data_IF_041266089904
#
_entry.id   IF_041266089904
#
_cell.length_a   1.000
_cell.length_b   1.000
_cell.length_c   1.000
_cell.angle_alpha   90.00
_cell.angle_beta   90.00
_cell.angle_gamma   90.00
#
_symmetry.space_group_name_H-M   'P 1'
#
loop_
_entity.id
_entity.type
_entity.pdbx_description
1 polymer ?
#
# COMPACT_ATOMS: atom_id res chain seq x y z
N UNK A 1 19.31 23.44 -22.03
CA UNK A 1 19.78 22.21 -23.14
C UNK A 1 18.81 21.50 -21.79
N UNK A 2 17.86 20.31 -22.62
CA UNK A 2 17.59 19.06 -22.16
C UNK A 2 18.59 17.73 -22.07
N UNK A 3 18.19 17.00 -21.73
CA UNK A 3 18.80 15.62 -21.98
C UNK A 3 17.95 14.25 -21.77
N UNK A 4 18.57 13.54 -22.77
CA UNK A 4 18.00 12.28 -22.83
C UNK A 4 18.81 10.92 -22.07
N UNK A 5 18.22 10.26 -20.95
CA UNK A 5 18.45 9.04 -20.47
C UNK A 5 17.99 7.50 -20.87
N UNK A 6 18.61 6.87 -21.27
CA UNK A 6 18.22 5.66 -22.07
C UNK A 6 19.48 3.99 -21.21
N UNK A 7 17.93 3.73 -20.11
CA UNK A 7 18.71 2.57 -18.97
C UNK A 7 19.76 1.46 -20.40
N UNK A 8 20.98 1.46 -19.89
CA UNK A 8 21.90 0.28 -20.82
C UNK A 8 21.31 -0.63 -20.76
N UNK A 9 20.69 -1.95 -19.67
CA UNK A 9 20.71 -2.67 -19.23
C UNK A 9 19.36 -2.72 -18.22
N UNK A 10 18.71 -3.79 -17.63
CA UNK A 10 17.94 -3.93 -16.49
C UNK A 10 18.91 -3.92 -14.99
N UNK A 11 18.10 -3.32 -14.35
CA UNK A 11 18.84 -3.11 -13.06
C UNK A 11 18.78 -4.24 -12.49
N UNK A 12 19.79 -5.04 -12.30
CA UNK A 12 20.12 -6.25 -11.17
C UNK A 12 20.06 -6.07 -9.29
N UNK A 13 20.39 -5.11 -9.38
CA UNK A 13 20.53 -4.07 -7.77
C UNK A 13 20.22 -2.86 -7.76
N UNK A 14 19.03 -2.61 -6.97
CA UNK A 14 18.61 -1.29 -7.15
C UNK A 14 19.47 -0.44 -7.09
N UNK A 15 19.24 0.96 -8.01
CA UNK A 15 20.11 2.02 -7.95
C UNK A 15 19.31 3.52 -7.29
N UNK A 16 19.97 3.87 -6.77
CA UNK A 16 19.73 5.27 -5.96
C UNK A 16 20.63 6.51 -6.88
N UNK A 17 19.46 7.52 -7.49
CA UNK A 17 19.65 8.64 -8.20
C UNK A 17 18.91 9.92 -7.72
N UNK A 18 19.32 10.19 -7.10
CA UNK A 18 18.64 11.14 -6.68
C UNK A 18 19.37 12.47 -7.37
N UNK A 19 20.36 12.14 -8.05
CA UNK A 19 21.35 12.96 -8.91
C UNK A 19 20.61 13.44 -10.11
N UNK A 20 19.49 12.56 -10.51
CA UNK A 20 18.90 12.73 -11.97
C UNK A 20 17.78 14.15 -11.57
N UNK A 21 18.34 15.40 -11.99
CA UNK A 21 17.29 16.27 -11.80
C UNK A 21 18.03 17.34 -12.21
N UNK A 22 16.46 18.32 -12.84
CA UNK A 22 16.85 19.14 -13.99
C UNK A 22 17.94 19.99 -13.36
N UNK A 23 17.61 20.67 -12.19
CA UNK A 23 18.55 21.74 -11.94
C UNK A 23 19.55 21.39 -11.18
N UNK A 24 20.29 20.16 -11.02
CA UNK A 24 21.32 19.37 -10.68
C UNK A 24 22.23 19.64 -11.93
N UNK A 25 22.00 19.49 -13.29
CA UNK A 25 22.50 18.93 -14.46
C UNK A 25 22.83 20.65 -15.08
N UNK A 26 22.07 22.00 -14.67
CA UNK A 26 22.07 22.94 -15.00
C UNK A 26 23.76 23.39 -15.02
N UNK A 27 24.22 23.78 -16.48
CA UNK A 27 25.82 24.67 -16.38
C UNK A 27 26.35 23.09 -16.51
N UNK A 28 26.74 21.96 -16.41
CA UNK A 28 27.25 20.94 -16.35
C UNK A 28 27.18 20.49 -17.88
N UNK A 29 28.41 19.89 -18.62
CA UNK A 29 28.65 19.39 -19.75
C UNK A 29 28.09 18.03 -19.55
N UNK A 30 28.04 17.05 -20.82
CA UNK A 30 27.39 15.72 -20.80
C UNK A 30 28.74 14.97 -19.82
N UNK A 31 29.74 15.44 -19.91
CA UNK A 31 31.19 14.40 -19.37
C UNK A 31 30.86 14.76 -17.81
N UNK A 32 30.71 15.62 -17.19
CA UNK A 32 30.13 16.08 -16.46
C UNK A 32 29.13 14.98 -15.39
N UNK A 33 28.23 15.32 -16.21
CA UNK A 33 26.94 14.58 -16.15
C UNK A 33 26.88 12.86 -15.62
N UNK A 34 27.72 12.44 -17.16
CA UNK A 34 28.13 11.15 -16.79
C UNK A 34 28.83 10.80 -15.39
N UNK A 35 29.62 11.86 -14.83
CA UNK A 35 30.59 11.55 -13.98
C UNK A 35 29.27 11.44 -12.50
N UNK A 36 28.15 12.06 -12.40
CA UNK A 36 27.61 12.37 -10.83
C UNK A 36 27.52 10.94 -10.78
N UNK A 37 27.86 10.57 -9.07
CA UNK A 37 27.85 9.95 -8.80
C UNK A 37 26.44 9.15 -8.10
N UNK A 38 25.86 7.54 -8.47
CA UNK A 38 24.40 7.29 -7.91
C UNK A 38 25.00 5.69 -6.88
N UNK A 39 24.25 4.96 -6.31
CA UNK A 39 24.36 4.03 -5.36
C UNK A 39 23.60 2.82 -6.11
N UNK A 40 24.62 2.14 -6.65
CA UNK A 40 24.18 0.22 -6.47
C UNK A 40 24.43 -0.19 -5.18
N UNK A 41 23.12 -0.44 -4.59
CA UNK A 41 23.24 -1.03 -3.28
C UNK A 41 23.75 0.06 -2.78
N UNK A 42 25.26 -0.77 -1.88
CA UNK A 42 26.33 0.35 -1.12
C UNK A 42 27.39 0.68 -2.06
N UNK A 43 27.14 0.78 -3.17
CA UNK A 43 28.63 1.06 -3.81
C UNK A 43 28.18 2.73 -4.83
N UNK A 44 28.78 3.53 -4.85
CA UNK A 44 28.89 4.06 -5.67
C UNK A 44 29.95 4.39 -7.24
N UNK A 45 28.61 4.51 -8.22
CA UNK A 45 29.28 3.92 -9.21
C UNK A 45 28.71 5.58 -10.54
N UNK A 46 29.28 6.06 -11.36
CA UNK A 46 29.02 7.02 -12.14
C UNK A 46 28.33 6.94 -12.93
N UNK A 47 27.09 7.57 -13.14
CA UNK A 47 25.40 7.36 -13.44
C UNK A 47 26.03 7.26 -15.15
N UNK A 48 27.06 7.52 -15.53
CA UNK A 48 27.16 6.64 -17.34
C UNK A 48 27.20 5.59 -17.11
N UNK A 49 27.37 4.94 -16.42
CA UNK A 49 27.69 3.66 -16.30
C UNK A 49 25.96 3.13 -16.38
N UNK A 50 25.34 3.28 -16.45
CA UNK A 50 24.30 2.62 -16.21
C UNK A 50 22.99 3.44 -17.22
N UNK A 51 23.16 4.47 -17.79
CA UNK A 51 22.56 5.24 -18.72
C UNK A 51 23.35 5.93 -19.96
N UNK A 52 23.00 5.96 -21.30
CA UNK A 52 23.00 6.05 -22.33
C UNK A 52 22.23 8.00 -22.03
N UNK A 53 23.37 8.40 -22.22
CA UNK A 53 22.92 10.21 -21.70
C UNK A 53 23.54 10.86 -23.21
N UNK A 54 22.62 11.83 -23.83
CA UNK A 54 22.77 12.61 -24.90
C UNK A 54 21.84 13.46 -24.63
N UNK A 55 22.47 15.24 -25.39
CA UNK A 55 21.99 16.32 -25.68
C UNK A 55 20.45 16.19 -26.34
N UNK A 56 19.57 16.45 -25.71
CA UNK A 56 18.73 17.30 -26.76
C UNK A 56 18.46 18.66 -27.03
N UNK A 57 18.06 18.80 -28.46
CA UNK A 57 17.74 20.42 -28.85
C UNK A 57 16.24 20.77 -28.73
N UNK A 58 16.43 22.27 -27.82
CA UNK A 58 14.75 22.65 -27.98
C UNK A 58 14.00 22.58 -26.67
N UNK A 59 14.34 21.95 -25.76
CA UNK A 59 13.90 21.89 -24.28
C UNK A 59 14.56 22.55 -22.71
N UNK A 60 14.78 23.34 -22.81
CA UNK A 60 15.68 23.59 -21.22
C UNK A 60 15.33 23.20 -20.27
N UNK A 61 16.17 22.68 -19.66
CA UNK A 61 15.88 22.07 -18.00
C UNK A 61 14.94 21.21 -18.23
N UNK A 62 14.85 20.23 -19.25
CA UNK A 62 14.07 18.91 -19.30
C UNK A 62 15.11 17.92 -18.99
N UNK A 63 14.80 16.72 -18.23
CA UNK A 63 15.10 15.62 -18.18
C UNK A 63 14.47 14.39 -18.94
N UNK A 64 14.52 13.74 -20.10
CA UNK A 64 13.98 12.64 -20.56
C UNK A 64 14.37 11.31 -20.25
N UNK A 65 13.80 10.43 -19.71
CA UNK A 65 14.44 9.32 -19.45
C UNK A 65 13.29 7.86 -20.30
N UNK A 66 13.95 7.48 -21.00
CA UNK A 66 13.20 6.24 -22.21
C UNK A 66 13.76 4.73 -21.95
N UNK A 67 12.77 4.12 -20.71
CA UNK A 67 12.82 2.64 -20.69
C UNK A 67 12.54 2.75 -18.84
N UNK A 68 12.28 1.29 -18.92
CA UNK A 68 11.99 0.80 -16.96
C UNK A 68 13.32 1.50 -16.26
N UNK A 69 12.54 2.55 -15.37
CA UNK A 69 13.58 2.63 -14.37
C UNK A 69 12.65 2.05 -13.06
N UNK A 70 12.03 0.86 -13.09
CA UNK A 70 11.00 0.48 -11.83
C UNK A 70 12.10 -0.05 -10.88
N UNK A 71 13.51 0.08 -10.73
CA UNK A 71 14.11 -0.24 -9.55
C UNK A 71 15.21 0.86 -9.50
N UNK A 72 14.90 2.12 -10.05
CA UNK A 72 15.65 3.46 -9.60
C UNK A 72 15.02 4.13 -8.82
N UNK A 73 15.75 4.65 -7.49
CA UNK A 73 15.19 5.65 -6.59
C UNK A 73 15.21 7.12 -6.58
N UNK A 74 14.50 7.59 -6.02
CA UNK A 74 15.15 9.20 -5.49
C UNK A 74 14.69 9.89 -7.29
N UNK A 75 14.44 9.87 -8.67
CA UNK A 75 14.49 10.37 -9.38
C UNK A 75 13.77 11.91 -9.17
N UNK A 76 14.35 12.91 -9.27
CA UNK A 76 13.66 14.14 -9.01
C UNK A 76 13.61 14.49 -7.58
N UNK A 77 14.29 14.12 -6.41
CA UNK A 77 14.26 13.79 -5.09
C UNK A 77 14.73 15.72 -4.75
N UNK A 78 14.12 16.42 -3.99
CA UNK A 78 14.62 17.92 -3.51
C UNK A 78 14.84 18.57 -5.16
N UNK A 79 14.50 18.02 -6.29
CA UNK A 79 14.13 19.15 -7.44
C UNK A 79 13.36 20.28 -7.05
N UNK A 80 14.03 21.59 -7.56
CA UNK A 80 13.82 22.78 -7.54
C UNK A 80 12.89 23.63 -8.44
N UNK A 81 13.45 23.00 -9.48
CA UNK A 81 12.99 23.54 -10.90
C UNK A 81 13.19 22.59 -12.33
N UNK A 82 12.86 23.22 -13.02
CA UNK A 82 12.65 21.92 -14.72
C UNK A 82 11.51 20.92 -15.11
N UNK A 83 11.88 20.08 -15.71
CA UNK A 83 10.55 18.78 -16.03
C UNK A 83 11.79 18.20 -16.31
N UNK A 84 10.90 16.39 -15.67
CA UNK A 84 11.36 15.37 -15.92
C UNK A 84 9.99 14.74 -16.23
N UNK A 85 10.02 14.05 -17.45
CA UNK A 85 9.30 13.05 -18.16
C UNK A 85 10.06 11.44 -18.55
N UNK A 86 9.87 10.61 -17.89
CA UNK A 86 9.55 9.27 -17.91
C UNK A 86 8.86 8.40 -18.31
N UNK A 87 9.59 7.56 -19.56
CA UNK A 87 8.18 6.56 -20.44
C UNK A 87 9.18 5.32 -20.09
N UNK A 88 8.32 5.25 -18.82
CA UNK A 88 8.32 3.65 -17.73
C UNK A 88 8.15 3.48 -16.90
N UNK A 89 7.76 2.58 -16.32
CA UNK A 89 7.66 2.43 -14.59
C UNK A 89 8.97 2.96 -13.93
N UNK A 90 8.90 3.14 -12.75
CA UNK A 90 9.56 4.15 -11.61
C UNK A 90 9.92 3.66 -10.23
N UNK A 91 10.65 3.24 -9.45
CA UNK A 91 10.91 2.78 -7.99
C UNK A 91 10.15 3.54 -7.34
N UNK A 92 10.89 3.83 -6.04
CA UNK A 92 10.71 4.27 -4.65
C UNK A 92 11.29 5.82 -5.09
N UNK A 93 9.79 6.40 -4.23
CA UNK A 93 10.41 7.66 -3.44
C UNK A 93 10.82 8.82 -4.44
N UNK A 94 10.31 8.99 -5.82
CA UNK A 94 9.97 9.33 -7.00
C UNK A 94 9.36 10.63 -6.57
N UNK A 95 10.39 12.17 -7.01
CA UNK A 95 9.93 13.39 -6.13
C UNK A 95 9.66 14.22 -5.14
N UNK A 96 10.34 13.10 -4.32
CA UNK A 96 10.23 13.20 -2.57
C UNK A 96 11.38 14.41 -2.61
N UNK A 97 10.62 15.45 -1.42
CA UNK A 97 11.10 16.43 -0.98
C UNK A 97 11.20 17.61 -1.80
N UNK A 98 10.96 17.18 -3.22
CA UNK A 98 10.86 18.44 -4.66
C UNK A 98 10.07 19.64 -3.66
N UNK A 99 11.00 20.63 -4.18
CA UNK A 99 10.10 21.85 -3.96
C UNK A 99 9.52 22.90 -5.04
N UNK A 100 9.67 22.47 -6.45
CA UNK A 100 9.30 23.06 -7.68
C UNK A 100 9.93 22.59 -8.77
N UNK A 101 8.88 22.85 -10.41
CA UNK A 101 8.98 21.81 -11.25
C UNK A 101 8.19 20.99 -11.82
N UNK A 102 8.51 20.00 -12.46
CA UNK A 102 7.09 19.51 -12.96
C UNK A 102 7.68 17.85 -13.30
N UNK A 103 7.05 16.78 -13.01
CA UNK A 103 7.51 15.56 -13.12
C UNK A 103 6.66 15.04 -13.85
N UNK A 104 6.65 14.09 -14.71
CA UNK A 104 5.47 13.21 -15.59
C UNK A 104 6.04 12.20 -15.90
N UNK A 105 4.99 10.67 -15.76
CA UNK A 105 5.59 9.72 -15.22
C UNK A 105 4.66 8.62 -16.73
N UNK A 106 4.82 8.42 -17.86
CA UNK A 106 4.34 7.62 -18.97
C UNK A 106 4.32 6.30 -18.28
N UNK A 107 3.76 5.41 -17.31
CA UNK A 107 3.81 4.52 -16.50
C UNK A 107 3.52 4.12 -15.11
N UNK A 108 3.95 3.44 -14.24
CA UNK A 108 3.10 3.00 -12.78
C UNK A 108 4.85 3.56 -12.27
N UNK A 109 4.26 3.87 -10.97
CA UNK A 109 5.69 4.30 -10.16
C UNK A 109 5.03 3.24 -8.67
N UNK A 110 6.64 3.36 -7.84
CA UNK A 110 6.21 2.50 -6.69
C UNK A 110 6.00 3.44 -5.46
N UNK A 111 5.74 3.04 -4.32
CA UNK A 111 5.53 3.70 -2.90
C UNK A 111 6.43 5.09 -2.64
N UNK A 112 6.04 5.91 -2.01
CA UNK A 112 6.42 7.24 -1.85
C UNK A 112 6.98 8.48 -2.53
N UNK A 113 6.06 8.67 -3.69
CA UNK A 113 5.86 9.26 -4.73
C UNK A 113 5.63 10.57 -3.89
N UNK A 114 6.53 12.07 -3.84
CA UNK A 114 6.42 13.03 -3.77
C UNK A 114 6.52 13.68 -1.85
N UNK A 115 7.03 12.22 -1.19
CA UNK A 115 7.16 12.63 0.10
C UNK A 115 7.91 13.57 0.68
N UNK A 116 7.19 14.34 1.11
CA UNK A 116 7.52 15.64 2.00
C UNK A 116 7.42 16.54 1.54
N UNK A 117 7.10 16.40 0.02
CA UNK A 117 7.38 17.78 -1.60
C UNK A 117 6.79 19.08 -0.68
N UNK A 118 7.30 20.49 -1.13
CA UNK A 118 6.72 21.87 -0.79
C UNK A 118 6.26 22.24 -1.66
N UNK A 119 6.34 21.66 -3.03
CA UNK A 119 5.85 22.37 -4.29
C UNK A 119 6.22 22.18 -5.65
N UNK A 120 5.84 22.05 -6.81
CA UNK A 120 5.75 21.80 -7.87
C UNK A 120 4.45 20.35 -8.60
N UNK A 121 4.61 19.79 -9.00
CA UNK A 121 3.81 18.90 -9.52
C UNK A 121 4.18 17.49 -10.33
N UNK A 122 3.60 16.62 -9.50
CA UNK A 122 3.86 15.47 -9.76
C UNK A 122 3.26 14.61 -10.73
N UNK A 123 2.80 14.32 -12.21
CA UNK A 123 1.67 13.77 -13.16
C UNK A 123 2.24 12.32 -13.21
N UNK A 124 1.11 11.16 -13.08
CA UNK A 124 1.73 9.57 -13.19
C UNK A 124 0.11 9.50 -14.15
N UNK A 125 0.70 9.14 -15.23
CA UNK A 125 -0.52 8.52 -16.19
C UNK A 125 -0.88 6.52 -16.22
N UNK A 126 -0.14 6.10 -14.93
CA UNK A 126 -0.52 4.65 -14.58
C UNK A 126 -0.78 4.76 -13.33
N UNK A 127 -0.67 4.37 -12.52
CA UNK A 127 -0.30 3.63 -10.99
C UNK A 127 0.15 3.70 -10.01
N UNK A 128 0.26 4.12 -8.53
CA UNK A 128 1.23 4.49 -7.87
C UNK A 128 0.87 3.70 -6.28
N UNK A 129 1.86 3.54 -6.07
CA UNK A 129 1.95 2.66 -4.81
C UNK A 129 1.93 3.35 -3.82
N UNK A 130 2.15 2.50 -2.30
CA UNK A 130 1.70 3.53 -1.03
C UNK A 130 2.32 4.79 -0.85
N UNK A 131 1.70 5.57 0.59
CA UNK A 131 2.03 6.53 1.19
C UNK A 131 2.80 7.89 -0.30
N UNK A 132 1.60 7.99 -0.96
CA UNK A 132 1.68 9.40 -1.72
C UNK A 132 1.72 10.55 -1.05
N UNK A 133 2.66 11.42 -1.41
CA UNK A 133 2.63 12.70 -0.39
C UNK A 133 2.90 12.43 0.74
N UNK A 134 2.75 11.30 1.72
CA UNK A 134 3.27 11.25 3.33
C UNK A 134 4.36 11.90 3.95
N UNK A 135 4.39 11.65 5.15
CA UNK A 135 5.21 12.00 6.06
C UNK A 135 6.25 10.88 5.76
N UNK A 136 7.57 10.72 6.03
CA UNK A 136 8.12 9.63 6.44
C UNK A 136 7.86 8.94 7.68
N UNK A 137 8.17 7.34 7.90
CA UNK A 137 7.81 7.00 9.12
C UNK A 137 8.70 7.20 10.37
N UNK A 138 7.93 7.37 11.03
CA UNK A 138 8.38 8.35 12.22
C UNK A 138 7.96 9.49 12.05
N UNK A 139 8.03 10.19 11.69
CA UNK A 139 7.61 11.92 11.43
C UNK A 139 6.20 11.94 11.15
N UNK A 140 5.98 13.23 11.34
CA UNK A 140 4.43 13.75 11.52
C UNK A 140 4.02 14.59 10.34
N UNK A 141 5.06 15.22 9.88
CA UNK A 141 4.83 15.99 8.71
C UNK A 141 5.10 15.88 7.19
N UNK A 142 4.36 15.53 6.47
CA UNK A 142 4.26 14.96 5.06
C UNK A 142 4.46 16.03 4.01
N UNK A 143 3.81 16.02 2.99
CA UNK A 143 3.81 16.87 1.91
C UNK A 143 3.16 18.57 2.59
N UNK A 144 3.51 19.21 2.27
CA UNK A 144 3.64 20.52 2.63
C UNK A 144 3.39 22.40 1.20
N UNK A 145 2.76 21.42 0.48
CA UNK A 145 2.76 21.94 -0.86
C UNK A 145 2.77 21.47 -2.36
N UNK A 146 2.36 22.13 -3.14
CA UNK A 146 2.27 21.12 -4.77
C UNK A 146 1.47 20.49 -4.93
N UNK A 147 0.99 20.12 -6.26
CA UNK A 147 0.04 18.92 -6.61
C UNK A 147 0.64 17.28 -7.20
N UNK A 148 0.16 16.26 -7.20
CA UNK A 148 0.22 15.43 -7.28
C UNK A 148 -1.19 14.30 -8.08
N UNK A 149 -1.27 14.22 -9.34
CA UNK A 149 -2.04 13.45 -10.16
C UNK A 149 -1.33 12.16 -9.81
N UNK A 150 -2.64 11.18 -10.19
CA UNK A 150 -2.54 9.73 -10.39
C UNK A 150 -3.49 9.46 -10.89
N UNK A 151 -3.25 9.17 -12.56
CA UNK A 151 -5.07 8.67 -13.23
C UNK A 151 -5.19 7.48 -12.90
N UNK A 152 -4.62 6.45 -12.60
CA UNK A 152 -5.11 5.04 -12.15
C UNK A 152 -4.94 5.11 -10.81
N UNK A 153 -4.76 4.01 -9.87
CA UNK A 153 -5.25 3.35 -8.52
C UNK A 153 -3.85 4.23 -7.71
N UNK A 154 -3.85 4.23 -6.60
CA UNK A 154 -3.01 4.39 -6.09
C UNK A 154 -2.96 3.45 -4.63
N UNK A 155 -2.06 3.33 -3.88
CA UNK A 155 -2.17 2.16 -2.77
C UNK A 155 -2.77 2.73 -1.59
N UNK A 156 -1.96 2.15 0.12
CA UNK A 156 -2.60 2.75 1.19
C UNK A 156 -1.80 3.88 1.67
N UNK A 157 -2.43 4.57 2.69
CA UNK A 157 -1.99 5.57 3.60
C UNK A 157 -1.45 6.86 2.72
N UNK A 158 -2.36 7.32 1.61
CA UNK A 158 -2.48 8.26 0.47
C UNK A 158 -2.45 9.60 1.34
N UNK A 159 -1.70 10.77 1.37
CA UNK A 159 -1.63 11.20 1.93
C UNK A 159 -1.64 11.72 3.86
N UNK A 160 -0.44 10.27 4.30
CA UNK A 160 -0.65 10.23 5.68
C UNK A 160 0.43 11.17 6.33
N UNK A 161 -0.31 12.36 7.09
CA UNK A 161 0.10 13.32 7.39
C UNK A 161 0.66 14.54 6.64
N UNK A 162 -0.13 14.90 5.92
CA UNK A 162 0.52 15.49 4.44
C UNK A 162 -0.31 16.65 6.07
N UNK A 163 0.42 18.19 5.46
CA UNK A 163 -0.02 19.17 5.88
C UNK A 163 -0.80 20.41 5.03
N UNK A 164 -0.61 20.27 3.26
CA UNK A 164 -0.92 21.18 2.58
C UNK A 164 -0.60 20.76 1.03
N UNK A 165 -1.29 20.93 0.48
CA UNK A 165 -0.87 20.71 -1.03
C UNK A 165 -2.22 20.13 -1.49
N UNK A 166 -2.28 19.48 -2.69
CA UNK A 166 -3.18 18.25 -3.49
C UNK A 166 -2.30 17.16 -3.99
N UNK A 167 -3.76 16.16 -3.76
CA UNK A 167 -3.73 15.50 -4.32
C UNK A 167 -4.88 14.38 -5.10
N UNK A 168 -4.62 14.03 -6.19
CA UNK A 168 -6.06 13.76 -6.95
C UNK A 168 -5.40 12.19 -7.47
N UNK A 169 -6.29 11.73 -7.19
CA UNK A 169 -6.34 10.10 -7.57
C UNK A 169 -7.38 9.66 -8.62
N UNK A 170 -7.30 9.44 -9.71
CA UNK A 170 -8.51 9.21 -10.72
C UNK A 170 -9.05 7.62 -10.60
N UNK A 171 -8.17 7.22 -9.95
CA UNK A 171 -8.88 5.63 -9.75
C UNK A 171 -9.24 5.45 -7.89
N UNK A 172 -8.76 4.13 -7.64
CA UNK A 172 -9.21 3.88 -6.19
C UNK A 172 -7.78 4.46 -5.39
N UNK A 173 -8.11 4.70 -4.42
CA UNK A 173 -7.16 4.77 -3.48
C UNK A 173 -7.01 3.48 -1.67
N UNK A 174 -5.73 3.06 -1.45
CA UNK A 174 -5.93 2.09 -0.54
C UNK A 174 -6.49 2.18 0.92
N UNK A 175 -5.90 1.41 2.01
CA UNK A 175 -6.80 1.83 3.58
C UNK A 175 -6.01 3.23 3.93
N UNK A 176 -6.32 3.72 4.98
CA UNK A 176 -6.06 4.97 5.39
C UNK A 176 -5.82 6.21 4.66
N UNK A 177 -6.41 6.53 3.77
CA UNK A 177 -6.61 7.66 3.26
C UNK A 177 -6.50 9.02 4.07
N UNK A 178 -5.24 9.87 3.77
CA UNK A 178 -5.42 10.67 4.82
C UNK A 178 -5.53 10.58 6.00
N UNK A 179 -4.94 9.46 6.44
CA UNK A 179 -4.73 9.49 8.05
C UNK A 179 -3.54 10.70 8.79
N UNK A 180 -3.75 10.96 10.05
CA UNK A 180 -2.99 11.86 10.36
C UNK A 180 -2.73 13.26 9.87
N UNK A 181 -3.78 13.83 8.73
CA UNK A 181 -3.40 14.84 7.71
C UNK A 181 -3.79 16.11 8.89
N UNK A 182 -3.33 17.09 8.83
CA UNK A 182 -3.54 18.57 8.92
C UNK A 182 -3.25 19.47 8.02
N UNK A 183 -3.90 19.38 6.67
CA UNK A 183 -4.14 20.30 5.73
C UNK A 183 -3.84 19.44 4.19
N UNK A 184 -4.38 20.84 3.71
CA UNK A 184 -4.14 19.99 1.92
C UNK A 184 -5.70 18.96 1.55
N UNK A 185 -5.59 19.20 0.53
CA UNK A 185 -6.93 18.20 -0.22
C UNK A 185 -6.21 16.96 -0.90
N UNK A 186 -7.33 15.86 -0.69
CA UNK A 186 -7.30 14.60 -1.27
C UNK A 186 -8.53 14.18 -1.96
N UNK A 187 -8.61 14.15 -3.00
CA UNK A 187 -9.09 13.51 -3.86
C UNK A 187 -9.65 12.42 -5.14
N UNK A 188 -10.77 11.38 -4.58
CA UNK A 188 -10.49 10.05 -4.89
C UNK A 188 -11.57 9.68 -5.64
N UNK A 189 -11.60 9.16 -6.74
CA UNK A 189 -12.63 9.45 -8.19
C UNK A 189 -13.25 7.77 -7.86
N UNK A 190 -12.29 7.00 -7.53
CA UNK A 190 -13.14 5.64 -7.25
C UNK A 190 -13.56 4.89 -5.32
N UNK A 191 -12.94 4.34 -5.51
CA UNK A 191 -13.40 3.54 -4.43
C UNK A 191 -12.09 4.19 -3.06
N UNK A 192 -12.35 4.26 -1.65
CA UNK A 192 -10.97 3.66 -0.76
C UNK A 192 -11.04 2.85 -0.15
N UNK A 193 -10.25 2.33 0.54
CA UNK A 193 -9.89 1.42 1.56
C UNK A 193 -11.02 1.43 3.12
N UNK A 194 -10.59 1.28 4.08
CA UNK A 194 -10.74 1.46 5.57
C UNK A 194 -10.31 3.04 5.90
N UNK A 195 -11.28 3.12 6.80
CA UNK A 195 -10.52 4.45 7.62
C UNK A 195 -9.66 5.62 6.79
N UNK A 196 -11.01 6.16 6.00
CA UNK A 196 -10.25 7.84 5.41
C UNK A 196 -10.33 8.69 6.49
N UNK A 197 -9.33 9.61 6.70
CA UNK A 197 -9.17 10.37 7.47
C UNK A 197 -9.08 10.02 8.73
N UNK A 198 -8.29 8.89 9.42
CA UNK A 198 -7.99 8.45 10.45
C UNK A 198 -7.26 9.33 11.03
N UNK A 199 -7.46 9.80 13.01
CA UNK A 199 -6.97 10.50 13.48
C UNK A 199 -6.20 12.04 12.43
N UNK A 200 -7.16 12.14 11.36
CA UNK A 200 -7.51 13.74 10.78
C UNK A 200 -7.40 15.08 11.87
N UNK A 201 -6.57 15.54 11.68
CA UNK A 201 -6.78 17.30 12.20
C UNK A 201 -7.24 18.12 11.38
N UNK A 202 -6.95 18.15 10.27
CA UNK A 202 -7.88 19.47 9.40
C UNK A 202 -7.09 18.38 7.87
N UNK A 203 -7.59 19.22 7.16
CA UNK A 203 -7.90 19.54 5.81
C UNK A 203 -9.25 19.06 4.75
N UNK A 204 -8.93 18.52 3.64
CA UNK A 204 -10.24 17.98 3.29
C UNK A 204 -10.28 16.35 2.69
N UNK A 205 -10.77 15.59 2.39
CA UNK A 205 -10.82 14.37 2.14
C UNK A 205 -12.39 14.00 1.22
N UNK A 206 -12.16 13.77 -0.43
CA UNK A 206 -13.45 13.61 -1.13
C UNK A 206 -13.54 12.31 -1.62
N UNK A 207 -13.80 11.44 -1.34
CA UNK A 207 -14.10 10.19 -1.75
C UNK A 207 -15.69 9.98 -2.74
N UNK A 208 -15.42 9.92 -4.32
CA UNK A 208 -16.75 9.53 -4.56
C UNK A 208 -16.79 8.29 -5.20
N UNK A 209 -16.39 7.54 -4.74
CA UNK A 209 -16.98 5.79 -4.79
C UNK A 209 -17.50 5.90 -2.92
N UNK A 210 -16.72 4.15 -3.02
CA UNK A 210 -17.21 3.47 -2.13
C UNK A 210 -16.67 3.26 -0.94
N UNK A 211 -16.49 3.60 0.54
CA UNK A 211 -15.47 3.52 1.70
C UNK A 211 -15.66 2.35 2.37
N UNK A 212 -14.87 1.49 2.71
CA UNK A 212 -14.88 0.37 3.41
C UNK A 212 -15.29 0.12 4.47
N UNK A 213 -15.21 1.32 5.31
CA UNK A 213 -15.73 1.96 6.48
C UNK A 213 -15.16 2.88 7.34
N UNK A 214 -16.27 3.91 7.71
CA UNK A 214 -15.97 4.91 8.12
C UNK A 214 -15.63 4.53 9.94
N UNK A 215 -14.70 5.73 10.48
CA UNK A 215 -14.56 5.54 11.96
C UNK A 215 -15.56 5.86 12.73
N UNK A 216 -15.89 5.96 13.90
CA UNK A 216 -16.29 6.34 14.86
C UNK A 216 -16.53 7.65 15.29
N UNK A 217 -15.68 8.23 14.61
CA UNK A 217 -15.10 9.75 15.25
C UNK A 217 -15.37 10.81 14.48
N UNK A 218 -16.05 10.05 13.46
CA UNK A 218 -16.76 11.12 12.33
C UNK A 218 -18.08 11.38 12.68
N UNK A 219 -18.73 12.50 12.79
CA UNK A 219 -19.91 13.07 12.78
C UNK A 219 -20.28 13.87 11.75
N UNK A 220 -22.11 13.49 10.83
CA UNK A 220 -22.31 13.86 10.08
C UNK A 220 -22.70 15.10 10.13
N UNK A 221 -22.18 16.18 8.90
CA UNK A 221 -23.08 17.25 9.14
C UNK A 221 -24.08 17.94 8.24
N UNK A 222 -23.91 17.66 6.65
CA UNK A 222 -24.50 18.11 6.13
C UNK A 222 -24.64 16.91 4.80
N UNK A 223 -25.73 17.46 3.98
CA UNK A 223 -25.54 16.34 2.44
C UNK A 223 -25.35 18.11 1.42
N UNK A 224 -24.98 17.48 0.14
CA UNK A 224 -25.11 18.39 -0.76
C UNK A 224 -24.96 17.47 -1.67
N UNK A 225 -25.41 18.59 -3.22
CA UNK A 225 -25.03 17.93 -4.68
C UNK A 225 -23.95 18.55 -5.12
N UNK A 226 -22.88 17.77 -5.36
CA UNK A 226 -21.73 17.82 -6.06
C UNK A 226 -21.83 17.40 -7.51
N UNK A 227 -21.23 17.73 -8.95
CA UNK A 227 -20.95 16.69 -10.06
C UNK A 227 -22.18 15.93 -10.02
N UNK A 228 -23.47 16.08 -9.54
CA UNK A 228 -24.82 15.24 -10.11
C UNK A 228 -24.41 14.46 -9.32
N UNK A 229 -23.70 14.24 -8.08
CA UNK A 229 -23.54 13.03 -7.17
C UNK A 229 -24.09 13.42 -5.83
N UNK A 230 -25.00 13.38 -4.95
CA UNK A 230 -25.27 13.63 -3.12
C UNK A 230 -23.81 12.90 -2.63
N UNK A 231 -23.62 14.07 -1.90
CA UNK A 231 -22.00 13.89 -1.21
C UNK A 231 -22.76 14.47 0.46
N UNK A 232 -21.91 13.60 1.31
CA UNK A 232 -22.40 13.78 3.10
C UNK A 232 -20.98 14.46 3.53
N UNK A 233 -20.84 15.53 4.23
CA UNK A 233 -19.69 15.97 5.01
C UNK A 233 -19.97 15.46 6.27
N UNK A 234 -18.93 14.60 6.80
CA UNK A 234 -18.46 14.51 7.90
C UNK A 234 -17.44 14.92 8.37
N UNK A 235 -17.58 15.49 9.67
CA UNK A 235 -16.46 16.17 10.32
C UNK A 235 -15.67 15.37 11.35
N UNK A 236 -14.21 15.78 11.65
CA UNK A 236 -13.64 14.56 12.47
C UNK A 236 -12.07 14.57 12.01
N UNK A 237 -11.10 13.60 12.62
CA UNK A 237 -11.54 12.62 13.41
C UNK A 237 -11.79 13.08 15.00
N UNK A 238 -12.61 12.82 15.33
CA UNK A 238 -12.83 13.31 17.27
C UNK A 238 -12.44 12.73 17.92
N UNK A 239 -11.25 11.64 17.87
CA UNK A 239 -10.03 11.02 18.65
C UNK A 239 -9.04 12.28 18.65
N UNK A 240 -8.96 13.18 17.52
CA UNK A 240 -7.95 14.04 17.96
C UNK A 240 -8.58 15.37 19.01
N UNK A 241 -7.39 16.29 19.47
CA UNK A 241 -8.32 16.96 20.65
C UNK A 241 -8.62 18.45 19.64
N UNK A 242 -8.60 18.99 18.35
CA UNK A 242 -9.30 19.90 17.77
C UNK A 242 -9.96 19.43 16.49
N UNK A 243 -10.21 18.64 16.24
CA UNK A 243 -10.49 18.24 14.35
C UNK A 243 -11.62 19.41 14.02
N UNK A 244 -10.89 19.78 13.10
CA UNK A 244 -11.08 20.58 11.38
C UNK A 244 -11.69 19.86 10.40
N UNK A 245 -10.88 18.84 10.24
CA UNK A 245 -10.96 17.76 9.25
C UNK A 245 -12.71 17.64 8.61
N UNK A 246 -12.78 17.79 7.07
CA UNK A 246 -13.82 17.32 6.26
C UNK A 246 -13.22 16.41 5.79
N UNK A 247 -14.43 15.55 5.45
CA UNK A 247 -14.28 13.90 4.64
C UNK A 247 -15.98 14.29 3.89
N UNK A 248 -15.25 14.39 2.79
CA UNK A 248 -16.44 13.84 2.03
C UNK A 248 -16.78 12.28 1.65
N UNK A 249 -18.36 12.29 1.56
CA UNK A 249 -18.02 10.91 0.82
C UNK A 249 -19.54 10.71 -0.02
N UNK A 250 -20.05 9.80 -0.90
CA UNK A 250 -20.87 9.84 -1.82
C UNK A 250 -21.47 8.90 -1.10
N UNK A 251 -23.06 9.48 -1.14
CA UNK A 251 -24.12 9.05 -0.03
C UNK A 251 -24.69 7.77 -0.51
N UNK A 252 -25.05 7.28 -1.98
CA UNK A 252 -25.66 6.28 -2.64
C UNK A 252 -24.62 5.38 -3.00
N UNK A 253 -23.16 5.65 -2.85
CA UNK A 253 -22.36 4.55 -2.98
C UNK A 253 -22.26 3.88 -1.52
N UNK A 254 -22.21 4.35 -0.52
CA UNK A 254 -22.03 4.20 0.98
C UNK A 254 -23.12 3.85 1.71
N UNK A 255 -24.46 3.83 1.13
CA UNK A 255 -25.23 3.26 2.08
C UNK A 255 -25.27 1.61 3.34
N UNK A 256 -24.40 0.96 2.94
CA UNK A 256 -23.98 -0.01 3.46
C UNK A 256 -22.95 0.67 4.46
N UNK A 257 -22.54 1.52 4.92
CA UNK A 257 -22.00 2.16 6.07
C UNK A 257 -23.40 3.16 7.18
N UNK A 258 -23.97 3.94 6.43
CA UNK A 258 -24.99 4.52 6.71
C UNK A 258 -26.08 4.12 7.07
N UNK A 259 -26.59 3.29 6.14
CA UNK A 259 -27.96 2.41 6.89
C UNK A 259 -28.03 1.58 7.86
N UNK A 260 -26.73 1.26 8.40
CA UNK A 260 -26.79 0.20 9.78
C UNK A 260 -27.04 -1.21 8.80
N UNK A 261 -26.96 -1.91 7.46
CA UNK A 261 -26.97 -2.90 6.92
C UNK A 261 -25.94 -3.76 8.12
N UNK A 262 -26.64 -4.67 8.73
CA UNK A 262 -25.79 -5.58 9.55
C UNK A 262 -25.74 -6.11 8.58
N UNK A 263 -24.32 -6.71 8.19
CA UNK A 263 -23.64 -7.13 7.04
C UNK A 263 -24.44 -8.84 6.99
N UNK A 264 -25.22 -8.72 5.80
CA UNK A 264 -26.36 -9.59 5.61
C UNK A 264 -26.26 -11.18 6.15
N UNK A 265 -26.82 -11.73 7.10
CA UNK A 265 -26.18 -12.84 7.93
C UNK A 265 -25.12 -13.78 7.22
N UNK A 266 -24.38 -13.25 7.86
CA UNK A 266 -23.33 -14.34 7.18
C UNK A 266 -23.51 -15.44 6.29
N UNK A 267 -23.58 -15.47 5.43
CA UNK A 267 -23.91 -16.70 4.26
C UNK A 267 -22.79 -17.32 4.16
N UNK A 268 -23.02 -18.70 4.45
CA UNK A 268 -22.05 -19.82 3.53
C UNK A 268 -22.16 -19.54 2.32
N UNK A 269 -20.89 -19.25 1.69
CA UNK A 269 -20.93 -19.57 -0.15
C UNK A 269 -20.37 -20.62 -0.38
N UNK A 270 -20.15 -21.27 -1.35
CA UNK A 270 -19.64 -22.38 -1.85
C UNK A 270 -18.10 -22.20 -1.79
N UNK A 271 -17.60 -20.54 -1.70
CA UNK A 271 -15.87 -21.02 -0.76
C UNK A 271 -15.68 -20.84 0.52
N UNK A 272 -17.31 -20.95 1.25
CA UNK A 272 -17.19 -21.20 2.84
C UNK A 272 -17.70 -19.58 3.28
N UNK A 273 -17.44 -19.31 4.77
CA UNK A 273 -17.69 -17.86 4.99
C UNK A 273 -16.36 -17.38 5.05
N UNK A 274 -16.88 -15.96 4.82
CA UNK A 274 -15.82 -14.71 4.08
C UNK A 274 -14.82 -14.24 6.05
N UNK A 275 -13.71 -14.41 6.62
CA UNK A 275 -13.69 -14.39 7.11
C UNK A 275 -12.42 -12.87 7.49
N UNK A 276 -11.88 -12.58 8.22
CA UNK A 276 -10.38 -12.14 8.31
C UNK A 276 -9.42 -12.60 9.14
N UNK A 277 -8.32 -13.05 8.63
CA UNK A 277 -7.48 -14.03 9.20
C UNK A 277 -6.11 -12.86 9.98
N UNK A 278 -5.97 -13.51 10.72
CA UNK A 278 -4.85 -12.85 11.66
C UNK A 278 -3.70 -13.76 12.00
N UNK A 279 -2.47 -13.41 12.17
CA UNK A 279 -1.16 -13.97 12.38
C UNK A 279 -0.35 -13.46 13.46
N UNK A 280 0.07 -14.13 14.49
CA UNK A 280 1.23 -13.82 15.58
C UNK A 280 1.98 -15.22 16.18
N UNK A 281 2.89 -15.01 17.04
CA UNK A 281 3.34 -16.05 17.43
C UNK A 281 2.52 -16.45 19.08
N UNK A 282 2.74 -17.78 19.24
CA UNK A 282 1.43 -17.91 20.86
C UNK A 282 3.16 -18.40 21.45
N UNK A 283 2.49 -18.15 22.43
CA UNK A 283 3.28 -18.73 23.93
C UNK A 283 4.10 -20.31 23.44
N UNK A 284 3.25 -20.99 23.52
CA UNK A 284 4.04 -22.60 23.17
C UNK A 284 4.44 -22.60 22.19
N UNK A 285 4.33 -21.96 21.06
CA UNK A 285 5.19 -21.74 19.61
C UNK A 285 6.72 -21.49 19.91
N UNK A 286 6.97 -20.97 20.74
CA UNK A 286 7.89 -19.81 21.22
C UNK A 286 8.89 -20.77 22.08
N UNK A 287 7.96 -21.66 23.08
CA UNK A 287 8.78 -22.33 23.98
C UNK A 287 9.86 -23.44 22.86
N UNK A 288 8.26 -24.12 21.83
CA UNK A 288 9.30 -25.09 20.66
C UNK A 288 10.25 -24.80 20.21
N UNK A 289 10.44 -23.32 19.68
CA UNK A 289 11.37 -23.03 18.98
C UNK A 289 12.42 -22.72 20.04
N UNK A 290 12.53 -22.14 21.41
CA UNK A 290 13.32 -22.02 21.95
C UNK A 290 14.33 -23.50 22.45
N UNK A 291 15.02 -24.17 21.40
CA UNK A 291 15.25 -25.52 22.20
C UNK A 291 15.30 -26.52 20.57
N UNK A 292 14.37 -26.44 20.09
CA UNK A 292 13.34 -27.28 19.32
C UNK A 292 13.91 -26.87 17.77
N UNK A 293 13.52 -28.28 17.16
CA UNK A 293 13.27 -28.10 15.59
C UNK A 293 11.80 -27.35 15.03
N UNK A 294 11.37 -26.90 13.90
CA UNK A 294 10.71 -26.36 12.95
C UNK A 294 9.59 -27.50 12.75
N UNK A 295 10.21 -28.87 12.38
CA UNK A 295 9.68 -30.31 12.15
C UNK A 295 9.51 -31.18 13.71
N UNK A 296 9.08 -30.97 14.14
CA UNK A 296 8.32 -31.44 15.36
C UNK A 296 6.96 -31.77 15.15
N UNK A 297 6.45 -32.73 15.49
CA UNK A 297 5.12 -33.16 15.98
C UNK A 297 3.98 -31.77 16.31
N UNK A 298 5.02 -31.62 17.92
CA UNK A 298 4.37 -30.98 18.79
C UNK A 298 4.53 -29.63 18.08
N UNK A 299 5.48 -29.16 16.76
CA UNK A 299 5.71 -27.33 16.17
C UNK A 299 4.22 -27.54 14.79
N UNK A 300 4.13 -28.69 14.76
CA UNK A 300 2.98 -29.04 13.70
C UNK A 300 1.67 -28.78 14.44
N UNK A 301 1.45 -29.49 15.40
CA UNK A 301 0.64 -29.73 16.53
C UNK A 301 0.28 -28.31 17.24
N UNK A 302 1.32 -27.50 17.59
CA UNK A 302 0.26 -25.78 17.73
C UNK A 302 0.38 -24.73 16.63
N UNK A 303 0.81 -24.82 15.23
CA UNK A 303 0.99 -23.96 14.27
C UNK A 303 0.48 -24.45 13.13
N UNK A 304 -0.11 -25.52 13.11
CA UNK A 304 -1.18 -26.35 11.94
C UNK A 304 -2.53 -26.02 12.62
N UNK A 305 -2.91 -25.44 13.10
CA UNK A 305 -4.60 -24.33 13.57
C UNK A 305 -4.81 -23.66 13.35
N UNK A 306 -6.21 -23.59 13.31
CA UNK A 306 -7.08 -22.47 12.81
C UNK A 306 -8.00 -22.12 14.39
N UNK A 307 -7.43 -21.09 14.93
CA UNK A 307 -8.77 -20.96 15.98
C UNK A 307 -10.04 -19.76 15.17
N UNK A 308 -10.82 -20.83 15.68
CA UNK A 308 -12.48 -19.79 15.49
C UNK A 308 -13.34 -19.72 16.59
N UNK A 309 -14.12 -18.39 16.16
CA UNK A 309 -14.82 -17.65 17.69
C UNK A 309 -15.91 -19.05 17.72
N UNK A 310 -16.50 -19.42 18.81
CA UNK A 310 -17.62 -20.44 19.05
C UNK A 310 -18.56 -20.21 17.93
N UNK A 311 -19.18 -19.04 17.23
CA UNK A 311 -20.34 -19.48 16.71
C UNK A 311 -19.91 -19.45 15.18
N UNK A 312 -18.92 -19.26 14.52
CA UNK A 312 -18.31 -19.41 13.48
C UNK A 312 -17.91 -21.14 13.39
N UNK A 313 -17.68 -21.54 14.35
CA UNK A 313 -17.04 -22.67 14.67
C UNK A 313 -18.37 -23.95 14.50
N UNK A 314 -19.69 -23.45 15.04
CA UNK A 314 -21.10 -23.74 14.97
C UNK A 314 -21.55 -23.70 13.52
N UNK A 315 -21.50 -22.68 13.00
CA UNK A 315 -22.04 -22.57 11.90
C UNK A 315 -21.28 -23.33 10.60
N UNK A 316 -20.02 -23.78 11.14
CA UNK A 316 -19.08 -24.89 10.14
C UNK A 316 -19.76 -25.83 10.86
N UNK A 317 -20.23 -26.25 11.12
CA UNK A 317 -20.63 -27.56 11.52
C UNK A 317 -19.71 -28.33 12.14
N UNK A 318 -18.96 -27.59 13.72
CA UNK A 318 -18.38 -28.03 14.39
C UNK A 318 -16.91 -29.52 13.61
N UNK A 319 -16.26 -28.51 12.57
CA UNK A 319 -15.50 -29.40 11.80
C UNK A 319 -14.29 -30.01 12.83
N UNK A 320 -13.68 -30.90 12.76
CA UNK A 320 -11.96 -31.34 12.75
C UNK A 320 -10.93 -30.70 11.96
N UNK A 321 -11.03 -30.60 11.14
CA UNK A 321 -10.32 -29.90 10.11
C UNK A 321 -11.16 -28.90 9.44
N UNK A 322 -10.25 -27.29 9.16
CA UNK A 322 -10.77 -26.66 8.41
C UNK A 322 -9.92 -26.18 6.78
N UNK A 323 -10.59 -26.09 5.90
CA UNK A 323 -9.33 -25.26 4.61
C UNK A 323 -9.54 -24.05 4.88
N UNK A 324 -8.71 -23.52 4.84
CA UNK A 324 -8.61 -21.81 4.49
C UNK A 324 -7.90 -21.41 3.26
N UNK A 325 -8.57 -20.63 2.35
CA UNK A 325 -8.01 -20.23 1.10
C UNK A 325 -8.25 -18.23 1.23
N UNK A 326 -6.99 -18.20 0.23
CA UNK A 326 -6.40 -16.60 -0.04
C UNK A 326 -5.97 -16.94 -1.03
N UNK A 327 -5.92 -15.61 -2.39
CA UNK A 327 -5.15 -15.51 -3.43
C UNK A 327 -5.11 -16.77 -4.49
N UNK A 328 -5.88 -17.50 -4.31
CA UNK A 328 -5.75 -18.87 -5.14
C UNK A 328 -4.95 -20.17 -4.25
N UNK A 329 -4.10 -19.84 -3.24
CA UNK A 329 -4.12 -20.86 -2.26
C UNK A 329 -4.84 -21.16 -1.21
N UNK A 330 -4.93 -22.63 -1.03
CA UNK A 330 -5.42 -23.08 0.01
C UNK A 330 -4.85 -24.23 0.99
N UNK A 331 -5.09 -23.63 2.03
CA UNK A 331 -4.24 -24.44 3.62
C UNK A 331 -5.06 -25.48 4.23
N UNK A 332 -4.96 -26.76 4.75
CA UNK A 332 -5.65 -27.37 5.76
C UNK A 332 -5.05 -27.14 6.85
N UNK A 333 -6.25 -27.02 7.82
CA UNK A 333 -5.60 -26.81 9.22
C UNK A 333 -6.72 -27.18 10.59
N UNK A 334 -6.00 -27.62 11.40
CA UNK A 334 -7.30 -28.27 12.47
C UNK A 334 -7.71 -27.40 13.29
N UNK A 335 -9.11 -27.26 13.14
CA UNK A 335 -10.16 -26.73 13.70
C UNK A 335 -9.81 -26.01 15.26
N UNK A 336 -9.89 -25.33 15.82
CA UNK A 336 -9.86 -25.34 17.31
C UNK A 336 -10.49 -24.11 17.52
N UNK A 337 -11.77 -24.67 18.45
CA UNK A 337 -12.98 -23.62 19.15
C UNK A 337 -12.40 -22.67 20.24
N UNK A 338 -12.05 -21.20 20.01
CA UNK A 338 -11.61 -20.73 21.20
C UNK A 338 -12.34 -19.30 21.03
N UNK A 339 -12.58 -19.11 22.34
CA UNK A 339 -13.91 -17.96 22.93
C UNK A 339 -13.14 -16.68 22.66
N UNK A 340 -12.01 -16.48 22.90
CA UNK A 340 -10.95 -15.23 22.55
C UNK A 340 -11.05 -14.80 21.51
N UNK A 341 -11.28 -15.58 20.97
CA UNK A 341 -11.54 -15.20 18.77
C UNK A 341 -12.81 -14.16 18.89
N UNK A 342 -12.74 -13.41 17.96
CA UNK A 342 -14.04 -12.33 17.63
C UNK A 342 -14.51 -12.96 16.52
N UNK A 343 -15.86 -13.30 16.49
CA UNK A 343 -16.58 -13.22 15.66
C UNK A 343 -16.19 -12.47 13.84
N UNK A 344 -16.10 -13.45 12.89
CA UNK A 344 -15.59 -12.75 12.13
C UNK A 344 -14.41 -12.28 11.47
N UNK A 345 -13.61 -13.32 12.54
CA UNK A 345 -12.16 -13.44 12.69
C UNK A 345 -11.52 -14.42 12.96
N UNK A 346 -10.21 -15.05 12.13
CA UNK A 346 -9.82 -16.69 12.83
C UNK A 346 -8.03 -15.70 13.39
N UNK A 347 -7.65 -16.61 13.95
CA UNK A 347 -6.37 -16.68 14.15
C UNK A 347 -5.25 -17.73 14.11
N UNK A 348 -4.05 -17.58 13.00
CA UNK A 348 -3.75 -19.21 12.62
C UNK A 348 -1.90 -18.42 13.26
N UNK A 349 -1.57 -19.01 14.03
CA UNK A 349 0.07 -19.26 14.70
C UNK A 349 0.90 -18.75 13.37
N UNK A 350 2.00 -17.61 13.55
CA UNK A 350 2.80 -18.01 12.64
C UNK A 350 3.24 -19.18 12.26
N UNK A 351 3.69 -19.46 10.91
CA UNK A 351 4.23 -20.69 10.72
C UNK A 351 3.92 -20.96 8.81
N UNK A 352 4.48 -21.52 8.47
CA UNK A 352 4.69 -22.06 6.93
C UNK A 352 2.99 -22.14 6.55
N UNK A 353 2.36 -23.10 7.17
CA UNK A 353 0.52 -22.71 7.11
C UNK A 353 -0.18 -21.77 6.90
N UNK A 354 0.60 -20.49 7.90
CA UNK A 354 -0.26 -19.01 7.90
C UNK A 354 0.41 -18.24 6.33
N UNK A 355 1.65 -18.54 6.51
CA UNK A 355 2.70 -18.19 4.87
C UNK A 355 1.84 -18.36 3.90
N UNK A 356 1.01 -20.18 3.85
CA UNK A 356 0.78 -19.99 2.34
C UNK A 356 -0.71 -19.22 2.28
N UNK A 357 -1.39 -18.47 2.86
CA UNK A 357 -2.23 -17.30 2.92
C UNK A 357 -1.81 -16.15 3.12
N UNK A 358 -0.45 -15.70 3.54
CA UNK A 358 0.07 -13.77 3.69
C UNK A 358 0.30 -13.65 2.38
N UNK A 359 -0.43 -12.64 1.81
CA UNK A 359 0.08 -12.22 0.61
C UNK A 359 1.54 -11.75 0.70
N UNK A 360 1.98 -11.76 -0.50
CA UNK A 360 3.68 -10.77 -0.50
C UNK A 360 3.84 -9.42 -0.38
N UNK A 361 2.71 -8.97 -0.80
CA UNK A 361 2.08 -7.60 -0.64
C UNK A 361 3.03 -6.81 1.18
N UNK A 362 3.83 -6.12 0.79
CA UNK A 362 4.49 -5.48 2.30
C UNK A 362 4.25 -3.75 2.70
N UNK A 363 3.43 -3.34 1.91
CA UNK A 363 3.23 -1.81 2.12
C UNK A 363 4.58 -1.16 2.06
N UNK A 364 5.60 -1.26 1.16
CA UNK A 364 7.18 -0.77 1.10
C UNK A 364 7.90 -0.95 2.97
N UNK A 365 7.26 -2.12 3.68
CA UNK A 365 7.83 -2.07 4.95
C UNK A 365 8.66 -3.25 4.87
N UNK A 366 9.02 -3.50 3.89
CA UNK A 366 9.63 -5.57 3.88
C UNK A 366 9.02 -6.41 4.71
N UNK A 367 8.18 -6.18 5.67
CA UNK A 367 6.97 -7.00 6.01
C UNK A 367 5.49 -7.32 5.41
N UNK A 368 5.49 -8.60 5.15
CA UNK A 368 4.45 -8.87 4.38
C UNK A 368 2.52 -8.73 5.26
N UNK A 369 1.70 -9.02 4.97
CA UNK A 369 0.29 -8.21 5.86
C UNK A 369 0.40 -9.43 6.52
N UNK A 370 0.70 -10.10 7.69
CA UNK A 370 0.42 -10.77 8.50
C UNK A 370 -1.14 -10.91 9.34
N UNK A 371 -1.52 -9.56 9.47
CA UNK A 371 -2.72 -9.70 9.72
C UNK A 371 -4.02 -8.73 8.87
N UNK A 372 -5.46 -8.77 8.88
CA UNK A 372 -6.34 -8.14 8.51
C UNK A 372 -6.51 -8.69 6.76
N UNK A 373 -6.16 -9.61 6.69
CA UNK A 373 -6.37 -10.60 5.48
C UNK A 373 -7.89 -10.89 5.14
N UNK A 374 -8.12 -10.42 4.12
CA UNK A 374 -9.34 -11.47 3.99
C UNK A 374 -9.74 -13.03 3.31
N UNK A 375 -10.02 -13.79 3.83
CA UNK A 375 -10.00 -15.04 3.91
C UNK A 375 -11.12 -15.86 3.79
N UNK A 376 -11.50 -16.99 3.27
CA UNK A 376 -12.34 -17.84 2.99
C UNK A 376 -11.89 -19.23 3.88
N UNK A 377 -13.51 -19.78 4.77
CA UNK A 377 -12.61 -20.35 5.61
C UNK A 377 -13.96 -21.88 5.56
N UNK A 378 -13.86 -22.78 5.07
CA UNK A 378 -14.66 -23.78 5.08
C UNK A 378 -14.24 -25.36 5.81
N UNK A 379 -15.34 -25.88 6.05
CA UNK A 379 -15.21 -27.22 6.47
C UNK A 379 -14.46 -28.25 5.36
N UNK A 380 -13.43 -29.04 5.93
CA UNK A 380 -12.75 -29.23 5.21
C UNK A 380 -13.19 -31.13 4.88
N UNK A 381 -13.24 -31.70 3.48
CA UNK A 381 -13.90 -32.80 2.95
C UNK A 381 -12.94 -33.86 3.16
N UNK A 382 -13.62 -35.24 2.64
CA UNK A 382 -12.52 -36.34 2.90
C UNK A 382 -11.13 -36.35 1.92
N UNK A 383 -10.68 -36.25 2.80
CA UNK A 383 -9.32 -36.81 1.90
C UNK A 383 -8.14 -35.17 1.98
N UNK A 384 -8.77 -33.93 2.49
CA UNK A 384 -8.57 -33.12 2.74
C UNK A 384 -7.59 -33.01 4.06
N UNK A 385 -6.14 -33.22 4.29
CA UNK A 385 -5.26 -33.22 5.18
C UNK A 385 -4.59 -32.28 5.25
N UNK A 386 -3.83 -32.18 7.10
CA UNK A 386 -2.84 -31.27 7.10
C UNK A 386 -1.86 -31.94 6.37
N UNK A 387 -0.90 -30.99 5.76
CA UNK A 387 0.04 -31.07 5.38
C UNK A 387 1.21 -31.13 6.07
N UNK A 388 2.54 -31.63 6.11
CA UNK A 388 3.84 -31.16 6.92
C UNK A 388 4.72 -30.44 6.10
N UNK A 389 5.42 -29.80 6.93
CA UNK A 389 6.30 -28.55 6.67
C UNK A 389 6.69 -28.89 5.10
N UNK A 390 7.43 -29.62 4.83
CA UNK A 390 8.11 -29.85 4.01
C UNK A 390 7.01 -30.20 2.59
N UNK A 391 6.01 -30.71 2.60
CA UNK A 391 5.21 -31.06 1.43
C UNK A 391 4.39 -29.62 1.53
N UNK A 392 4.42 -28.82 2.10
CA UNK A 392 4.09 -27.08 2.23
C UNK A 392 5.44 -26.69 1.31
N UNK A 393 6.50 -26.42 1.35
CA UNK A 393 8.01 -26.10 0.85
C UNK A 393 7.90 -26.77 -0.51
N UNK A 394 7.58 -27.94 -1.01
CA UNK A 394 7.51 -28.50 -1.98
C UNK A 394 6.40 -28.48 -2.96
N UNK A 395 4.83 -28.35 -2.03
CA UNK A 395 3.92 -27.61 -3.05
C UNK A 395 4.02 -25.99 -3.74
N UNK A 396 4.44 -24.96 -2.37
CA UNK A 396 4.41 -23.91 -2.31
C UNK A 396 5.97 -23.24 -2.78
N UNK A 397 6.75 -23.86 -2.17
CA UNK A 397 8.04 -23.39 -2.55
C UNK A 397 8.77 -22.86 -4.18
N UNK A 398 8.98 -21.91 -4.32
CA UNK A 398 9.89 -21.11 -5.09
C UNK A 398 11.11 -21.91 -5.67
N UNK A 399 10.59 -23.09 -6.39
CA UNK A 399 11.25 -24.20 -7.18
C UNK A 399 11.09 -25.31 -8.29
N UNK A 400 9.99 -24.70 -9.36
CA UNK A 400 9.87 -25.19 -10.26
C UNK A 400 9.87 -24.07 -11.31
#
# INVERSE_FOLDING_TARGET
MGFVLVPKSDFQIPLEADTIRPDLFEGLDLDEIRSLQVYEGNIKRPLGEFFEIAETSHEDQLIRIDGDVSRVKYIGSGMKSGKIIINGDVGLQLGCEMKGGEIEVNGNVSSWIGMEMHGGTIKINGNAGDYVGCAYRGEWRGMKGGKIIIQGNAGNNIGGGMMAGEIYIGGDAGNFCGIRMNGGEITVRGDAGRAPGAEMVSGIIKIHGRISSLLPGFKEISTFKEDGSLMILFKGDLSEKNPEGNLYINYNKNLHILENETDEGRVITKKGIKVIYNSGSTIREGQIIKGGNKLTDDYIDECARCCISPEDYKLLGEPENVVVSSHGNEVVLRAVEDPGIQMGTIFIPRGIWANVLTPPYTESTGSPMYKGVPVYLRKASQGERILSAEELVEEYGVGK
#
